data_IF_021403603783
#
_entry.id   IF_021403603783
#
_cell.length_a   1.000
_cell.length_b   1.000
_cell.length_c   1.000
_cell.angle_alpha   90.00
_cell.angle_beta   90.00
_cell.angle_gamma   90.00
#
_symmetry.space_group_name_H-M   'P 1'
#
loop_
_entity.id
_entity.type
_entity.pdbx_description
1 polymer ?
#
# COMPACT_ATOMS: atom_id res chain seq x y z
N UNK A 1 17.27 -0.61 -0.15
CA UNK A 1 17.04 0.39 -1.25
C UNK A 1 17.63 0.85 -1.69
N UNK A 2 17.86 0.78 -3.19
CA UNK A 2 18.28 1.41 -4.14
C UNK A 2 18.08 2.64 -4.45
N UNK A 3 17.35 3.35 -4.61
CA UNK A 3 16.67 4.90 -4.41
C UNK A 3 17.75 5.67 -3.73
N UNK A 4 18.07 6.85 -4.46
CA UNK A 4 18.89 7.65 -3.93
C UNK A 4 18.13 9.25 -3.64
N UNK A 5 17.40 9.17 -4.57
CA UNK A 5 16.61 10.79 -3.72
C UNK A 5 15.10 10.58 -3.38
N UNK A 6 14.75 11.47 -2.77
CA UNK A 6 13.61 11.66 -2.06
C UNK A 6 12.29 11.22 -2.76
N UNK A 7 12.63 12.12 -4.19
CA UNK A 7 10.98 12.05 -5.24
C UNK A 7 10.92 10.55 -5.49
N UNK A 8 12.00 9.33 -5.33
CA UNK A 8 12.16 8.10 -5.97
C UNK A 8 11.44 7.25 -4.71
N UNK A 9 11.61 7.77 -3.43
CA UNK A 9 11.60 6.99 -2.79
C UNK A 9 9.66 7.43 -2.06
N UNK A 10 9.75 8.42 -1.54
CA UNK A 10 8.42 8.72 -1.65
C UNK A 10 7.36 9.08 -2.91
N UNK A 11 8.03 9.20 -4.11
CA UNK A 11 7.78 8.71 -5.50
C UNK A 11 6.18 9.67 -5.81
N UNK A 12 5.74 9.43 -6.81
CA UNK A 12 4.52 9.88 -7.52
C UNK A 12 4.09 8.72 -7.92
N UNK A 13 3.51 7.94 -7.67
CA UNK A 13 2.90 6.76 -7.51
C UNK A 13 1.33 6.77 -8.54
N UNK A 14 0.49 7.99 -8.72
CA UNK A 14 -0.10 8.58 -9.31
C UNK A 14 -0.08 9.66 -10.70
N UNK A 15 0.83 9.81 -11.04
CA UNK A 15 1.19 11.20 -11.71
C UNK A 15 0.63 11.17 -12.98
N UNK A 16 -0.47 12.14 -12.80
CA UNK A 16 -1.13 12.93 -14.52
C UNK A 16 -0.33 12.92 -15.27
N UNK A 17 -0.54 13.45 -16.81
CA UNK A 17 -0.25 13.28 -17.74
C UNK A 17 0.62 14.93 -17.13
N UNK A 18 1.77 15.19 -18.13
CA UNK A 18 2.78 16.55 -17.82
C UNK A 18 3.31 16.24 -16.89
N UNK A 19 3.17 15.27 -15.45
CA UNK A 19 4.13 15.48 -14.59
C UNK A 19 5.64 14.38 -14.97
N UNK A 20 6.52 15.75 -14.44
CA UNK A 20 7.92 15.75 -15.29
C UNK A 20 9.14 14.36 -14.63
N UNK A 21 8.14 13.79 -13.33
CA UNK A 21 8.59 12.74 -13.09
C UNK A 21 7.94 11.44 -13.61
N UNK A 22 8.82 10.28 -13.58
CA UNK A 22 8.93 8.69 -13.97
C UNK A 22 8.02 8.19 -12.89
N UNK A 23 6.85 7.24 -13.51
CA UNK A 23 6.91 6.34 -12.16
C UNK A 23 7.52 5.47 -11.72
N UNK A 24 8.13 4.89 -10.76
CA UNK A 24 8.84 3.69 -10.46
C UNK A 24 8.46 2.84 -9.36
N UNK A 25 8.21 1.66 -11.03
CA UNK A 25 7.18 0.88 -10.10
C UNK A 25 7.59 0.27 -9.05
N UNK A 26 9.14 -0.05 -8.44
CA UNK A 26 9.79 -0.37 -7.61
C UNK A 26 9.96 0.74 -5.97
N UNK A 27 8.97 1.38 -6.16
CA UNK A 27 8.91 2.95 -5.02
C UNK A 27 8.11 2.18 -3.66
N UNK A 28 8.50 2.98 -2.80
CA UNK A 28 8.06 2.18 -1.65
C UNK A 28 6.81 1.81 -1.58
N UNK A 29 5.85 2.79 -1.84
CA UNK A 29 4.13 2.63 -2.02
C UNK A 29 3.43 1.42 -2.35
N UNK A 30 4.41 1.06 -3.79
CA UNK A 30 3.78 -0.35 -4.04
C UNK A 30 4.40 -1.16 -3.58
N UNK A 31 5.19 -1.53 -2.95
CA UNK A 31 5.60 -2.39 -2.12
C UNK A 31 4.42 -2.62 -0.57
N UNK A 32 4.19 -1.72 -0.31
CA UNK A 32 3.38 -1.28 0.54
C UNK A 32 2.19 -1.87 0.52
N UNK A 33 1.16 -1.26 -0.76
CA UNK A 33 0.26 -2.02 -1.47
C UNK A 33 -0.12 -3.40 -1.49
N UNK A 34 0.95 -3.78 -1.83
CA UNK A 34 1.19 -5.33 -2.32
C UNK A 34 0.99 -6.30 -1.00
N UNK A 35 1.72 -5.81 -0.22
CA UNK A 35 1.34 -6.28 1.72
C UNK A 35 -0.28 -6.44 1.93
N UNK A 36 -0.72 -5.25 1.52
CA UNK A 36 -2.50 -4.64 1.61
C UNK A 36 -3.33 -5.67 1.19
N UNK A 37 -3.00 -5.68 -0.90
CA UNK A 37 -3.66 -6.49 -1.06
C UNK A 37 -3.35 -7.92 -1.03
N UNK A 38 -2.21 -8.16 -0.07
CA UNK A 38 -1.83 -9.95 -0.19
C UNK A 38 -2.75 -10.54 1.31
N UNK A 39 -3.01 -9.71 2.12
CA UNK A 39 -3.45 -10.00 3.93
C UNK A 39 -4.77 -9.92 3.12
N UNK A 40 -5.75 -9.31 2.84
CA UNK A 40 -7.17 -9.39 2.33
C UNK A 40 -7.43 -8.66 3.17
N UNK A 41 -9.49 -9.12 3.22
CA UNK A 41 -10.00 -8.49 4.16
C UNK A 41 -10.01 -6.73 4.86
N UNK A 42 -9.94 -6.30 5.69
CA UNK A 42 -9.80 -5.30 6.36
C UNK A 42 -8.97 -4.18 5.55
N UNK A 43 -7.50 -5.27 5.40
CA UNK A 43 -6.72 -4.93 4.81
C UNK A 43 -6.22 -4.65 3.58
N UNK A 44 -6.89 -4.54 2.58
CA UNK A 44 -7.47 -4.50 1.39
C UNK A 44 -7.80 -3.07 0.96
N UNK A 45 -9.18 -2.77 1.84
CA UNK A 45 -9.74 -1.36 1.95
C UNK A 45 -9.01 -0.87 2.49
N UNK A 46 -8.69 0.63 1.85
CA UNK A 46 -7.68 1.70 2.21
C UNK A 46 -9.03 2.48 3.57
N UNK A 47 -9.98 2.41 3.40
CA UNK A 47 -10.88 2.65 4.25
C UNK A 47 -10.86 1.97 5.44
N UNK A 48 -10.54 0.82 5.78
CA UNK A 48 -11.10 -0.11 6.49
C UNK A 48 -9.54 -0.61 7.20
N UNK A 49 -8.19 -0.89 6.32
CA UNK A 49 -7.43 -1.44 6.66
C UNK A 49 -6.85 -1.39 8.42
N UNK A 50 -6.91 -0.19 9.00
CA UNK A 50 -6.87 -0.14 10.05
C UNK A 50 -7.74 -0.44 10.90
N UNK A 51 -8.80 -1.29 11.02
CA UNK A 51 -8.93 -2.24 11.66
C UNK A 51 -8.43 -3.15 11.85
N UNK A 52 -7.88 -4.19 10.97
CA UNK A 52 -7.38 -5.23 10.77
C UNK A 52 -5.48 -4.63 12.01
N UNK A 53 -5.24 -5.01 13.11
CA UNK A 53 -4.16 -4.77 13.88
C UNK A 53 -3.06 -4.81 13.40
N UNK A 54 -2.88 -6.07 12.52
CA UNK A 54 -1.39 -6.14 11.07
C UNK A 54 -1.43 -4.76 10.57
N UNK A 55 -2.41 -3.84 10.47
CA UNK A 55 -2.20 -2.36 9.79
C UNK A 55 -0.58 -1.75 10.50
N UNK A 56 -0.78 -1.69 11.71
CA UNK A 56 -0.20 -0.85 12.68
C UNK A 56 1.22 -1.68 12.53
N UNK A 57 1.48 -2.90 12.69
CA UNK A 57 3.03 -3.61 12.57
C UNK A 57 3.54 -3.84 10.88
N UNK A 58 2.51 -3.10 10.06
CA UNK A 58 3.54 -3.04 8.36
C UNK A 58 3.30 -1.40 8.21
N UNK A 59 2.81 -1.14 8.91
CA UNK A 59 3.08 0.90 8.92
C UNK A 59 3.83 0.82 9.75
N UNK A 60 4.48 0.16 10.67
CA UNK A 60 5.73 0.48 11.79
C UNK A 60 6.80 -0.11 10.73
N UNK A 61 6.61 -1.48 9.83
CA UNK A 61 7.73 -1.79 9.24
C UNK A 61 8.24 -0.38 8.00
N UNK A 62 7.05 -0.27 7.57
CA UNK A 62 7.41 0.71 6.52
C UNK A 62 8.09 2.00 6.75
N UNK A 63 7.44 2.46 7.91
CA UNK A 63 8.08 3.46 8.84
C UNK A 63 10.10 2.96 9.00
N UNK A 64 10.56 1.89 9.42
CA UNK A 64 11.49 1.39 9.57
C UNK A 64 12.04 1.25 8.29
N UNK A 65 11.63 0.90 7.22
CA UNK A 65 12.42 1.20 5.74
C UNK A 65 12.86 2.33 5.19
N UNK A 66 12.03 3.21 5.51
CA UNK A 66 11.78 5.01 5.56
C UNK A 66 13.23 5.19 6.35
N UNK A 67 12.91 5.30 7.61
CA UNK A 67 13.99 5.30 8.65
C UNK A 67 15.48 4.53 7.93
N UNK A 68 15.36 3.81 7.55
CA UNK A 68 16.36 3.08 7.45
C UNK A 68 17.35 3.71 5.83
N UNK A 69 16.24 4.39 5.12
CA UNK A 69 16.83 5.21 4.11
C UNK A 69 17.53 6.56 4.72
N UNK A 70 16.29 7.17 5.14
CA UNK A 70 17.11 8.49 5.69
C UNK A 70 18.07 8.36 6.45
N UNK A 71 18.25 7.50 7.20
CA UNK A 71 19.79 7.46 8.18
C UNK A 71 20.88 6.79 6.66
N UNK A 72 20.80 6.46 5.74
CA UNK A 72 21.84 5.92 4.93
C UNK A 72 22.35 6.81 3.77
N UNK A 73 21.13 7.58 3.56
CA UNK A 73 20.82 8.58 2.32
C UNK A 73 20.97 10.20 2.72
N UNK A 74 20.92 10.72 3.45
CA UNK A 74 20.37 11.90 3.83
C UNK A 74 21.11 12.42 5.08
N UNK A 75 22.02 13.79 5.10
CA UNK A 75 22.15 14.36 6.33
C UNK A 75 21.04 14.31 7.09
N UNK A 76 21.31 15.16 8.94
CA UNK A 76 20.67 14.89 9.81
C UNK A 76 19.55 16.46 9.57
N UNK A 77 19.84 17.29 8.46
CA UNK A 77 19.42 18.15 8.02
C UNK A 77 18.58 18.31 6.71
N UNK A 78 19.15 17.03 5.98
CA UNK A 78 18.23 17.05 4.90
C UNK A 78 17.17 16.09 5.41
N UNK A 79 17.12 15.40 6.62
CA UNK A 79 16.19 14.89 7.23
C UNK A 79 14.86 15.31 7.25
N UNK A 80 15.11 16.67 7.58
CA UNK A 80 14.01 17.75 7.71
C UNK A 80 13.38 18.30 7.29
N UNK A 81 14.16 18.73 5.84
CA UNK A 81 13.93 19.31 4.56
C UNK A 81 13.61 19.07 3.19
N UNK A 82 13.86 17.97 2.65
CA UNK A 82 14.08 17.52 1.97
C UNK A 82 12.26 16.41 1.62
N UNK A 83 12.02 16.94 0.91
CA UNK A 83 10.33 16.58 0.55
C UNK A 83 10.28 17.15 -1.16
N UNK A 84 9.73 16.01 -1.84
CA UNK A 84 9.41 16.46 -3.57
C UNK A 84 8.40 16.92 -3.64
N UNK A 85 8.62 17.84 -4.62
CA UNK A 85 8.35 19.24 -5.07
C UNK A 85 6.81 19.29 -5.01
N UNK A 86 6.07 20.47 -4.80
CA UNK A 86 4.53 20.67 -5.07
C UNK A 86 4.88 20.73 -6.54
N UNK A 87 4.20 19.82 -6.91
CA UNK A 87 3.42 20.07 -8.40
C UNK A 87 2.00 19.05 -8.34
N UNK A 88 0.62 19.73 -8.88
CA UNK A 88 -0.45 19.35 -9.10
C UNK A 88 -0.36 18.18 -10.04
N UNK A 89 0.71 18.18 -11.16
CA UNK A 89 0.43 17.05 -12.18
C UNK A 89 0.94 15.79 -11.32
N UNK A 90 1.52 16.10 -10.66
CA UNK A 90 2.14 14.51 -9.80
C UNK A 90 1.85 14.35 -8.48
N UNK A 91 0.80 14.99 -7.83
CA UNK A 91 0.67 14.66 -6.32
C UNK A 91 -0.82 15.82 -6.29
N UNK A 92 -1.60 15.31 -5.32
CA UNK A 92 -2.71 16.05 -5.32
C UNK A 92 -2.26 17.25 -4.18
N UNK A 93 -2.52 18.34 -4.42
CA UNK A 93 -2.19 19.11 -3.06
C UNK A 93 -2.27 19.07 -1.74
N UNK A 94 -2.92 17.96 -1.45
CA UNK A 94 -2.89 17.13 -0.14
C UNK A 94 -1.50 16.97 0.70
N UNK A 95 -0.75 16.44 -0.72
CA UNK A 95 0.22 15.61 -0.19
C UNK A 95 1.33 16.86 0.15
N UNK A 96 1.17 18.10 -0.48
CA UNK A 96 1.99 19.21 -0.91
C UNK A 96 2.74 19.71 0.70
N UNK A 97 4.15 20.16 0.78
CA UNK A 97 5.13 19.93 2.26
C UNK A 97 3.99 20.81 2.69
N UNK A 98 3.27 21.84 2.95
CA UNK A 98 2.59 22.95 3.82
C UNK A 98 1.43 22.46 3.96
N UNK A 99 1.06 21.64 2.90
CA UNK A 99 -0.57 21.18 3.76
C UNK A 99 -1.23 20.65 4.80
N UNK A 100 -1.95 20.73 5.56
CA UNK A 100 -2.10 20.09 6.19
C UNK A 100 -2.42 18.45 6.19
N UNK A 101 -2.18 18.03 7.58
CA UNK A 101 -1.73 16.18 7.75
C UNK A 101 -3.35 16.32 8.63
N UNK A 102 -4.61 15.74 7.69
CA UNK A 102 -5.40 15.81 8.25
C UNK A 102 -5.92 14.35 8.76
N UNK A 103 -6.60 13.76 10.01
CA UNK A 103 -7.45 15.28 10.63
C UNK A 103 -6.57 16.00 11.73
N UNK A 104 -5.04 15.40 11.69
CA UNK A 104 -4.22 16.14 12.76
C UNK A 104 -3.84 17.46 13.05
N UNK A 105 -5.02 18.70 12.91
CA UNK A 105 -4.21 19.66 13.09
C UNK A 105 -3.47 19.80 14.72
N UNK A 106 -2.60 20.54 14.67
CA UNK A 106 -2.00 21.70 13.16
C UNK A 106 -0.88 21.18 12.30
N UNK A 107 -0.58 19.95 12.39
CA UNK A 107 0.66 19.24 12.25
C UNK A 107 0.48 19.23 10.43
N UNK A 108 1.33 19.91 9.90
CA UNK A 108 1.37 19.89 8.20
C UNK A 108 2.52 18.34 7.60
N UNK A 109 2.74 18.16 6.48
CA UNK A 109 3.31 16.76 6.01
C UNK A 109 4.79 16.88 6.02
N UNK A 110 5.14 18.31 6.08
CA UNK A 110 6.60 18.31 6.38
C UNK A 110 6.71 18.57 8.08
N UNK A 111 5.97 18.43 8.97
CA UNK A 111 6.02 18.09 9.83
C UNK A 111 6.39 16.89 10.19
N UNK A 112 5.58 16.29 9.69
CA UNK A 112 5.94 14.58 8.85
C UNK A 112 7.72 14.25 9.17
N UNK A 113 8.64 14.90 8.98
CA UNK A 113 10.01 14.77 8.34
C UNK A 113 11.22 15.30 9.86
N UNK A 114 10.43 15.81 10.91
CA UNK A 114 11.23 15.67 12.17
C UNK A 114 11.95 14.36 12.54
N UNK A 115 13.31 15.15 13.26
CA UNK A 115 14.03 13.83 13.80
C UNK A 115 13.38 13.69 15.30
N UNK A 116 12.80 14.63 15.69
CA UNK A 116 12.14 14.52 16.95
C UNK A 116 11.70 13.15 17.42
N UNK A 117 10.90 12.69 15.75
CA UNK A 117 10.25 11.27 16.18
C UNK A 117 11.33 10.17 17.00
N UNK A 118 12.62 10.20 16.14
CA UNK A 118 13.30 8.59 16.59
C UNK A 118 14.34 9.53 17.25
N UNK A 119 14.63 10.58 17.67
CA UNK A 119 15.54 11.60 18.80
C UNK A 119 14.34 10.92 20.20
N UNK A 120 13.14 10.74 20.47
CA UNK A 120 12.45 11.38 21.60
C UNK A 120 11.05 9.89 21.76
N UNK A 121 10.85 9.61 20.61
CA UNK A 121 9.69 9.06 20.98
C UNK A 121 9.71 7.47 20.64
N UNK A 122 10.41 6.99 19.33
CA UNK A 122 11.22 5.42 19.36
C UNK A 122 11.90 5.55 18.73
N UNK A 123 12.76 4.21 18.91
CA UNK A 123 13.33 3.35 17.56
C UNK A 123 13.47 1.64 17.37
N UNK A 124 14.16 1.88 16.45
CA UNK A 124 14.09 0.39 15.36
C UNK A 124 14.75 -0.19 16.36
N UNK A 125 14.52 -1.84 16.75
CA UNK A 125 15.35 -2.91 16.45
C UNK A 125 15.92 -3.33 15.42
N UNK A 126 17.33 -4.40 15.33
CA UNK A 126 18.10 -4.07 14.17
C UNK A 126 17.22 -5.66 13.53
N UNK A 127 17.53 -5.23 12.29
CA UNK A 127 16.89 -6.60 11.72
C UNK A 127 17.15 -7.90 12.01
N UNK A 128 16.50 -8.90 12.88
CA UNK A 128 16.55 -10.53 12.88
C UNK A 128 18.33 -11.03 11.70
N UNK A 129 19.32 -11.19 12.24
CA UNK A 129 20.10 -12.20 11.72
C UNK A 129 19.86 -13.75 11.95
N UNK A 130 21.04 -14.77 11.62
CA UNK A 130 20.55 -15.98 11.49
C UNK A 130 21.62 -16.57 11.06
N UNK A 131 22.10 -17.67 11.42
CA UNK A 131 23.22 -18.55 11.32
C UNK A 131 22.60 -19.91 11.00
N UNK A 132 23.62 -20.72 10.84
CA UNK A 132 23.51 -22.45 10.92
C UNK A 132 22.78 -22.97 12.67
N UNK A 133 23.92 -21.70 13.72
CA UNK A 133 23.24 -22.26 15.51
C UNK A 133 22.36 -21.24 15.41
N UNK A 134 21.47 -20.32 14.69
CA UNK A 134 20.56 -19.66 15.09
C UNK A 134 19.47 -19.83 13.83
N UNK A 135 19.00 -21.25 13.34
CA UNK A 135 18.33 -21.32 12.37
C UNK A 135 16.68 -20.73 12.00
N UNK A 136 16.39 -20.58 13.65
CA UNK A 136 15.01 -20.37 13.44
C UNK A 136 15.02 -18.27 14.09
N UNK A 137 16.12 -17.89 14.06
CA UNK A 137 16.34 -16.43 13.99
C UNK A 137 15.44 -16.20 15.40
N UNK A 138 15.69 -16.93 16.22
CA UNK A 138 14.74 -16.31 17.65
C UNK A 138 13.69 -16.56 17.80
N UNK A 139 13.02 -17.21 16.82
CA UNK A 139 11.40 -16.86 16.92
C UNK A 139 10.78 -18.03 15.99
N UNK A 140 9.72 -19.04 16.54
CA UNK A 140 9.46 -20.30 15.68
C UNK A 140 8.48 -19.70 14.41
N UNK A 141 8.16 -18.22 14.47
CA UNK A 141 7.21 -18.25 13.44
C UNK A 141 9.01 -17.49 11.72
N UNK A 142 10.05 -17.59 12.28
CA UNK A 142 10.88 -17.76 10.94
C UNK A 142 11.73 -18.52 11.18
N UNK A 143 12.72 -18.88 9.34
CA UNK A 143 13.61 -19.67 9.68
C UNK A 143 14.39 -19.01 8.94
N UNK A 144 15.67 -19.12 8.68
CA UNK A 144 17.20 -19.03 8.26
C UNK A 144 16.81 -18.88 7.20
N UNK A 145 16.83 -18.79 5.87
CA UNK A 145 17.24 -18.81 4.66
C UNK A 145 18.67 -18.89 4.13
N UNK A 146 19.09 -19.96 3.53
CA UNK A 146 20.32 -20.32 3.24
C UNK A 146 20.48 -19.88 1.50
N UNK A 147 19.30 -20.49 0.89
CA UNK A 147 19.01 -21.11 -0.64
C UNK A 147 19.14 -19.95 -1.41
N UNK A 148 18.84 -18.55 -0.99
CA UNK A 148 18.53 -17.28 -1.92
C UNK A 148 19.82 -16.47 -1.60
N UNK A 149 20.92 -16.50 -1.09
CA UNK A 149 22.11 -16.12 -1.05
C UNK A 149 22.71 -15.69 0.76
N UNK A 150 22.57 -14.16 0.73
CA UNK A 150 22.83 -14.19 2.25
C UNK A 150 22.31 -14.48 3.18
N UNK A 151 22.68 -15.21 4.12
CA UNK A 151 21.71 -15.73 5.22
C UNK A 151 20.52 -14.69 5.66
N UNK A 152 19.38 -14.96 5.90
CA UNK A 152 18.34 -14.14 6.09
C UNK A 152 17.08 -14.82 6.60
N UNK A 153 16.64 -13.76 7.69
CA UNK A 153 15.48 -14.20 8.09
C UNK A 153 13.84 -13.96 7.21
N UNK A 154 13.33 -14.86 7.25
CA UNK A 154 11.77 -15.19 6.57
C UNK A 154 10.98 -15.49 7.30
N UNK A 155 10.01 -15.54 7.19
CA UNK A 155 9.05 -15.79 7.66
C UNK A 155 8.15 -17.63 7.27
N UNK A 156 8.05 -18.46 7.82
CA UNK A 156 7.66 -19.95 7.77
C UNK A 156 6.81 -19.72 7.30
N UNK A 157 6.62 -20.67 6.31
CA UNK A 157 5.29 -21.09 5.45
C UNK A 157 4.11 -21.71 6.11
N UNK A 158 3.03 -21.29 5.84
CA UNK A 158 1.88 -22.04 6.39
C UNK A 158 1.46 -23.52 5.94
N UNK A 159 1.14 -24.43 6.63
CA UNK A 159 0.52 -25.56 6.28
C UNK A 159 -0.05 -26.08 4.73
N UNK A 160 0.37 -26.89 4.15
CA UNK A 160 -0.10 -27.34 2.89
C UNK A 160 0.38 -26.51 1.76
N UNK A 161 1.14 -25.44 1.95
CA UNK A 161 1.87 -24.47 0.98
C UNK A 161 3.14 -25.47 0.06
N UNK A 162 3.11 -24.83 -0.90
CA UNK A 162 4.95 -25.07 -1.56
C UNK A 162 5.90 -24.44 -0.63
N UNK A 163 6.93 -25.63 0.05
CA UNK A 163 8.23 -25.28 0.71
C UNK A 163 9.22 -25.51 -0.22
N UNK A 164 8.91 -25.65 -1.90
CA UNK A 164 10.00 -26.10 -3.10
C UNK A 164 10.52 -24.51 -2.86
N UNK A 165 12.31 -24.65 -3.31
CA UNK A 165 13.31 -23.59 -3.38
C UNK A 165 13.88 -23.99 -2.08
N UNK A 166 14.28 -24.24 -1.33
CA UNK A 166 14.80 -24.64 -0.14
C UNK A 166 16.04 -25.27 0.19
N UNK A 167 16.89 -25.49 -0.34
CA UNK A 167 17.62 -26.76 -0.69
C UNK A 167 18.59 -27.16 0.19
N UNK A 168 19.58 -26.32 1.21
CA UNK A 168 20.31 -25.92 1.83
C UNK A 168 20.00 -26.28 3.54
N UNK A 169 19.12 -27.41 3.55
CA UNK A 169 18.79 -28.01 4.64
C UNK A 169 18.07 -27.26 5.90
N UNK A 170 17.36 -26.43 5.04
CA UNK A 170 16.27 -25.44 5.66
C UNK A 170 15.13 -26.47 6.11
N UNK A 171 14.43 -26.12 7.81
CA UNK A 171 13.15 -25.94 7.71
C UNK A 171 12.63 -25.28 7.28
N UNK A 172 11.61 -24.73 6.36
CA UNK A 172 10.51 -23.70 6.14
C UNK A 172 9.35 -23.55 6.67
N UNK A 173 8.64 -24.55 6.97
CA UNK A 173 7.54 -24.95 7.46
C UNK A 173 7.10 -24.46 8.93
N UNK A 174 5.80 -24.08 9.16
CA UNK A 174 5.66 -23.53 10.04
C UNK A 174 5.17 -25.07 10.67
N UNK A 175 5.48 -25.33 12.23
CA UNK A 175 4.65 -26.62 13.02
C UNK A 175 5.02 -28.10 12.09
N UNK A 176 5.23 -27.48 10.71
CA UNK A 176 5.78 -28.98 9.89
C UNK A 176 7.67 -29.35 9.54
N UNK A 177 7.24 -30.30 8.24
CA UNK A 177 8.54 -30.21 7.46
C UNK A 177 8.07 -30.28 5.98
N UNK A 178 9.12 -29.84 5.08
CA UNK A 178 8.74 -29.91 4.05
C UNK A 178 8.61 -31.43 3.20
N UNK A 179 7.63 -31.87 3.09
CA UNK A 179 7.70 -33.42 2.34
C UNK A 179 6.88 -33.27 1.46
N UNK A 180 7.02 -34.00 -0.04
CA UNK A 180 6.63 -33.70 -1.16
C UNK A 180 6.57 -31.83 -2.09
N UNK A 181 7.17 -31.10 -1.43
CA UNK A 181 7.29 -30.14 -2.24
C UNK A 181 6.11 -29.15 -1.18
N UNK A 182 5.38 -29.77 -0.46
CA UNK A 182 4.47 -29.28 0.39
C UNK A 182 4.90 -29.43 2.17
N UNK A 183 4.24 -27.99 3.17
CA UNK A 183 4.63 -27.95 4.44
C UNK A 183 3.56 -28.92 4.96
N UNK A 184 3.90 -30.04 5.75
CA UNK A 184 3.16 -31.03 6.30
C UNK A 184 3.57 -31.01 7.62
N UNK A 185 2.45 -31.80 8.38
CA UNK A 185 2.29 -32.12 9.71
C UNK A 185 3.20 -33.11 10.24
N UNK A 186 4.32 -33.18 11.03
CA UNK A 186 5.41 -33.82 11.52
C UNK A 186 4.67 -34.72 13.11
N UNK A 187 3.94 -35.30 13.23
CA UNK A 187 2.70 -36.15 14.29
C UNK A 187 1.85 -35.46 14.38
N UNK A 188 0.89 -36.18 15.14
CA UNK A 188 -0.72 -36.02 15.92
C UNK A 188 -0.76 -34.56 16.63
N UNK A 189 -1.79 -33.96 15.27
CA UNK A 189 -1.63 -32.51 15.62
C UNK A 189 -2.16 -32.25 17.26
N UNK A 190 -1.61 -31.63 18.17
CA UNK A 190 -1.85 -30.70 19.81
C UNK A 190 -2.31 -29.18 19.00
N UNK A 191 -3.70 -29.13 18.93
CA UNK A 191 -4.50 -28.00 18.54
C UNK A 191 -3.59 -27.08 19.21
N UNK A 192 -3.14 -25.53 18.44
CA UNK A 192 -3.00 -24.35 19.35
C UNK A 192 -4.05 -23.93 20.09
N UNK A 193 -4.08 -24.57 21.44
CA UNK A 193 -4.33 -23.26 22.27
C UNK A 193 -3.94 -22.16 22.39
N UNK A 194 -4.67 -21.45 21.44
CA UNK A 194 -4.53 -19.39 21.27
C UNK A 194 -5.65 -18.76 22.43
N UNK A 195 -4.70 -18.43 23.65
CA UNK A 195 -5.40 -18.20 24.84
C UNK A 195 -6.15 -17.01 24.37
N UNK A 196 -7.62 -16.71 25.04
CA UNK A 196 -8.62 -15.58 24.86
C UNK A 196 -8.09 -14.06 25.06
N UNK A 197 -8.12 -12.87 24.22
CA UNK A 197 -7.65 -12.03 24.70
C UNK A 197 -8.47 -11.19 25.37
N UNK A 198 -8.26 -10.35 26.64
CA UNK A 198 -8.97 -9.76 27.46
C UNK A 198 -9.99 -8.84 26.51
N UNK A 199 -11.43 -9.01 27.02
CA UNK A 199 -12.03 -7.52 26.68
C UNK A 199 -11.61 -6.26 27.27
N UNK A 200 -11.14 -5.21 26.04
CA UNK A 200 -11.08 -4.24 26.18
C UNK A 200 -12.01 -2.99 26.00
N UNK A 201 -12.90 -2.49 27.29
CA UNK A 201 -13.63 -1.76 27.37
C UNK A 201 -13.25 -0.04 26.63
N UNK A 202 -13.57 -0.13 25.78
CA UNK A 202 -13.54 1.59 24.67
C UNK A 202 -14.33 2.72 25.17
N UNK A 203 -13.56 3.85 25.74
CA UNK A 203 -14.40 5.33 25.91
C UNK A 203 -15.06 5.97 24.79
N UNK A 204 -15.80 7.48 25.19
CA UNK A 204 -16.15 7.67 24.10
C UNK A 204 -15.73 8.75 23.13
N UNK A 205 -15.71 8.63 22.27
CA UNK A 205 -15.08 9.72 21.59
C UNK A 205 -16.34 10.81 20.68
N UNK A 206 -15.57 12.06 21.11
CA UNK A 206 -16.25 13.16 20.43
C UNK A 206 -15.82 13.39 18.88
N UNK A 207 -17.06 13.56 17.97
CA UNK A 207 -16.54 13.72 16.43
C UNK A 207 -16.79 14.56 16.14
N UNK A 208 -15.76 15.43 14.92
CA UNK A 208 -16.21 16.38 14.24
C UNK A 208 -16.84 15.92 12.93
N UNK A 209 -16.88 16.91 12.54
CA UNK A 209 -18.17 16.75 10.93
C UNK A 209 -17.08 15.86 9.90
N UNK A 210 -17.33 15.42 9.48
CA UNK A 210 -16.47 13.87 9.05
C UNK A 210 -17.28 14.39 7.15
N UNK A 211 -16.03 15.01 6.42
CA UNK A 211 -16.65 14.58 4.81
C UNK A 211 -16.94 13.66 4.51
N UNK A 212 -17.81 12.98 4.07
CA UNK A 212 -17.71 12.12 3.44
C UNK A 212 -18.11 11.58 1.93
N UNK A 213 -17.76 12.66 0.86
CA UNK A 213 -18.21 12.36 -0.07
C UNK A 213 -16.52 12.38 -0.85
N UNK A 214 -16.12 11.42 -1.11
CA UNK A 214 -14.80 11.12 -2.13
C UNK A 214 -14.84 9.89 -2.94
N UNK A 215 -14.14 10.24 -3.98
CA UNK A 215 -13.02 9.03 -4.55
C UNK A 215 -12.11 8.53 -4.39
N UNK A 216 -12.39 7.03 -3.87
CA UNK A 216 -11.29 6.15 -3.09
C UNK A 216 -10.05 5.49 -4.74
N UNK A 217 -10.61 5.94 -5.96
CA UNK A 217 -9.80 5.01 -6.65
C UNK A 217 -9.47 6.39 -7.69
N UNK A 218 -8.11 6.40 -7.65
CA UNK A 218 -7.67 7.59 -8.87
C UNK A 218 -8.54 7.46 -10.38
N UNK A 219 -8.79 6.46 -10.72
CA UNK A 219 -9.50 6.28 -12.44
C UNK A 219 -11.13 7.01 -11.98
N UNK A 220 -11.50 6.82 -10.66
CA UNK A 220 -12.61 7.05 -10.86
C UNK A 220 -13.32 7.94 -11.37
N UNK A 221 -12.56 9.01 -12.40
CA UNK A 221 -13.00 9.49 -12.91
C UNK A 221 -13.12 9.47 -14.12
N UNK A 222 -12.23 8.53 -14.85
CA UNK A 222 -11.98 7.62 -16.16
C UNK A 222 -13.34 6.95 -16.08
N UNK A 223 -13.32 5.82 -15.55
CA UNK A 223 -14.66 4.68 -15.25
C UNK A 223 -15.82 5.49 -15.57
N UNK A 224 -16.47 6.60 -14.62
CA UNK A 224 -17.78 7.29 -14.15
C UNK A 224 -17.93 7.80 -16.01
N UNK A 225 -16.88 8.40 -16.65
CA UNK A 225 -16.56 8.47 -18.21
C UNK A 225 -16.85 7.97 -19.27
N UNK A 226 -16.75 6.25 -18.56
CA UNK A 226 -16.59 5.52 -19.53
C UNK A 226 -18.13 4.70 -19.39
N UNK A 227 -18.85 5.35 -18.44
CA UNK A 227 -20.12 5.11 -17.95
C UNK A 227 -20.37 3.72 -16.93
N UNK A 228 -18.63 3.49 -16.53
CA UNK A 228 -19.11 2.35 -15.24
C UNK A 228 -19.88 2.55 -13.94
N UNK A 229 -20.46 3.82 -13.76
CA UNK A 229 -21.43 3.95 -12.72
C UNK A 229 -22.77 3.55 -12.71
N UNK A 230 -22.58 3.07 -14.42
CA UNK A 230 -24.14 2.40 -14.12
C UNK A 230 -23.73 0.93 -15.38
N UNK A 231 -22.57 0.37 -15.32
CA UNK A 231 -22.11 -0.94 -15.44
C UNK A 231 -21.46 -2.01 -14.41
N UNK A 232 -20.85 -1.02 -13.40
CA UNK A 232 -20.53 -1.44 -12.60
C UNK A 232 -20.77 -0.69 -11.35
N UNK A 233 -22.15 -0.35 -10.69
CA UNK A 233 -22.89 0.30 -9.90
C UNK A 233 -22.15 -0.03 -8.49
N UNK A 234 -22.17 -1.64 -8.23
CA UNK A 234 -21.58 -1.65 -6.87
C UNK A 234 -20.24 -1.25 -6.46
N UNK A 235 -19.24 -1.46 -7.36
CA UNK A 235 -17.40 -0.76 -6.94
C UNK A 235 -17.58 0.71 -7.42
N UNK A 236 -18.34 1.36 -8.31
CA UNK A 236 -18.67 2.70 -8.36
C UNK A 236 -19.15 3.35 -7.61
N UNK A 237 -20.23 3.06 -6.44
CA UNK A 237 -21.08 3.67 -6.01
C UNK A 237 -20.19 3.66 -4.46
N UNK A 238 -19.43 2.39 -4.07
CA UNK A 238 -18.36 2.67 -2.86
C UNK A 238 -17.39 3.07 -2.82
N UNK A 239 -16.55 3.23 -4.58
CA UNK A 239 -15.37 3.75 -4.19
C UNK A 239 -15.37 5.02 -5.11
N UNK A 240 -16.46 5.63 -6.18
CA UNK A 240 -15.98 6.36 -6.65
C UNK A 240 -17.60 7.66 -6.84
N UNK A 241 -18.25 7.63 -5.64
CA UNK A 241 -19.25 7.68 -5.26
C UNK A 241 -19.66 9.60 -5.58
N UNK A 242 -18.23 10.35 -5.36
CA UNK A 242 -17.83 11.48 -5.91
C UNK A 242 -18.15 11.94 -7.39
N UNK A 243 -17.49 11.05 -7.97
CA UNK A 243 -17.03 10.73 -9.24
C UNK A 243 -18.70 10.19 -10.42
N UNK A 244 -19.24 9.93 -9.61
CA UNK A 244 -20.67 8.84 -9.81
C UNK A 244 -21.84 10.06 -9.39
N UNK A 245 -21.46 11.15 -9.06
CA UNK A 245 -22.51 12.36 -8.70
C UNK A 245 -23.25 11.89 -7.53
N UNK A 246 -23.34 10.29 -6.76
CA UNK A 246 -24.18 9.94 -5.90
C UNK A 246 -23.73 10.93 -4.22
N UNK A 247 -23.23 11.55 -4.20
CA UNK A 247 -22.66 12.39 -3.27
C UNK A 247 -22.06 13.87 -3.58
N UNK A 248 -22.06 14.76 -3.16
CA UNK A 248 -21.57 16.37 -3.27
C UNK A 248 -20.33 16.78 -2.36
N UNK A 249 -19.17 16.37 -3.04
CA UNK A 249 -18.04 16.54 -2.31
C UNK A 249 -17.38 18.82 -2.32
N UNK A 250 -17.33 18.84 -0.64
CA UNK A 250 -16.93 20.27 -0.66
C UNK A 250 -15.25 20.44 -1.78
N UNK A 251 -15.20 20.01 -2.17
CA UNK A 251 -14.24 20.35 -2.96
C UNK A 251 -14.47 19.64 -4.97
N UNK A 252 -13.65 20.46 -5.78
CA UNK A 252 -14.18 20.11 -6.90
C UNK A 252 -13.31 18.83 -7.57
N UNK A 253 -13.99 18.10 -8.38
CA UNK A 253 -13.92 16.70 -9.11
C UNK A 253 -13.27 17.32 -10.22
N UNK A 254 -11.86 16.66 -10.83
CA UNK A 254 -11.05 16.51 -12.35
C UNK A 254 -12.30 16.30 -13.28
N UNK A 255 -12.47 17.13 -14.13
CA UNK A 255 -13.08 16.54 -15.46
C UNK A 255 -12.72 15.62 -16.41
N UNK A 256 -13.32 14.85 -16.98
CA UNK A 256 -13.35 13.64 -17.68
C UNK A 256 -12.85 13.81 -18.80
N UNK A 257 -13.13 15.40 -19.55
CA UNK A 257 -13.03 15.52 -20.85
C UNK A 257 -11.08 16.18 -21.16
N UNK A 258 -10.64 16.09 -20.04
CA UNK A 258 -9.20 16.54 -19.90
C UNK A 258 -8.52 15.22 -20.40
N UNK A 259 -9.12 14.05 -20.27
CA UNK A 259 -8.57 12.93 -20.12
C UNK A 259 -8.79 12.00 -21.60
N UNK A 260 -9.96 12.67 -22.32
CA UNK A 260 -10.21 11.75 -23.59
C UNK A 260 -9.20 12.36 -24.58
N UNK A 261 -9.18 14.33 -24.87
CA UNK A 261 -8.58 14.98 -25.90
C UNK A 261 -6.93 14.31 -25.10
N UNK A 262 -6.19 14.03 -24.85
CA UNK A 262 -5.15 13.50 -24.60
C UNK A 262 -5.07 11.99 -24.77
N UNK A 263 -6.11 11.07 -25.34
CA UNK A 263 -6.39 9.63 -25.77
C UNK A 263 -6.53 9.87 -27.28
N UNK A 264 -7.02 11.04 -28.15
CA UNK A 264 -7.32 11.55 -29.51
C UNK A 264 -5.84 11.68 -29.97
N UNK A 265 -4.98 12.80 -29.26
CA UNK A 265 -4.06 13.08 -29.83
C UNK A 265 -2.75 12.15 -30.03
N UNK A 266 -3.31 11.11 -28.87
CA UNK A 266 -2.20 9.92 -28.68
C UNK A 266 -2.28 8.79 -30.17
N UNK A 267 -3.68 8.73 -30.81
CA UNK A 267 -3.82 7.86 -31.84
C UNK A 267 -3.31 8.18 -32.53
N UNK A 268 -3.61 9.95 -33.10
CA UNK A 268 -3.36 10.37 -34.29
C UNK A 268 -1.59 10.41 -34.56
N UNK A 269 -0.80 10.75 -33.70
CA UNK A 269 0.77 10.47 -33.63
C UNK A 269 0.92 9.13 -34.00
N UNK A 270 0.10 8.08 -33.24
CA UNK A 270 0.69 6.30 -34.04
C UNK A 270 -0.13 6.60 -35.26
N UNK A 271 -0.80 6.73 -35.62
CA UNK A 271 -1.22 6.16 -36.85
C UNK A 271 0.23 6.90 -38.18
N UNK A 272 0.61 8.27 -38.08
CA UNK A 272 1.86 8.61 -38.75
C UNK A 272 2.79 8.35 -38.63
N UNK A 273 3.30 7.38 -37.60
CA UNK A 273 4.79 6.73 -37.50
C UNK A 273 4.98 5.63 -37.81
N UNK A 274 3.57 4.87 -37.85
CA UNK A 274 3.95 3.43 -37.98
C UNK A 274 2.92 2.58 -38.46
N UNK A 275 3.03 2.11 -40.42
CA UNK A 275 2.18 1.60 -41.40
C UNK A 275 1.99 -0.01 -41.16
N UNK A 276 0.91 -0.12 -39.92
CA UNK A 276 0.83 -1.72 -40.15
C UNK A 276 0.88 -2.19 -38.50
N UNK A 277 0.19 -1.50 -37.65
CA UNK A 277 0.10 -1.89 -36.39
C UNK A 277 -1.23 -2.08 -36.65
N UNK A 278 -1.29 -3.72 -36.07
CA UNK A 278 -2.61 -4.12 -35.99
C UNK A 278 -3.73 -3.45 -34.63
N UNK A 279 -4.72 -2.66 -34.66
CA UNK A 279 -4.85 -2.15 -33.65
C UNK A 279 -5.70 -3.06 -32.54
N UNK A 280 -5.69 -4.45 -32.69
CA UNK A 280 -5.88 -5.27 -30.96
C UNK A 280 -4.81 -5.23 -30.20
N UNK A 281 -3.11 -4.72 -30.87
CA UNK A 281 -2.34 -5.38 -29.13
C UNK A 281 -1.55 -4.20 -28.71
N UNK A 282 -2.56 -3.17 -29.00
CA UNK A 282 -1.53 -1.83 -28.35
C UNK A 282 -1.82 -1.89 -26.74
N UNK A 283 -0.71 -1.21 -26.30
CA UNK A 283 -1.22 -1.58 -24.42
C UNK A 283 -2.75 -0.79 -24.35
N UNK A 284 -3.46 -0.86 -23.60
CA UNK A 284 -5.01 -0.37 -23.52
C UNK A 284 -4.54 0.64 -22.08
N UNK A 285 -5.11 2.03 -22.13
CA UNK A 285 -4.67 3.28 -21.10
C UNK A 285 -5.14 2.79 -19.89
N UNK A 286 -4.04 3.06 -18.84
CA UNK A 286 -4.28 2.46 -17.60
C UNK A 286 -5.65 2.66 -16.65
N UNK A 287 -6.49 2.62 -16.84
CA UNK A 287 -7.71 2.32 -16.49
C UNK A 287 -8.36 1.65 -16.87
N UNK A 288 -7.90 0.27 -16.86
CA UNK A 288 -8.79 -0.94 -17.63
C UNK A 288 -9.33 -2.15 -16.27
N UNK A 289 -10.32 -2.51 -16.46
CA UNK A 289 -10.70 -3.48 -15.17
C UNK A 289 -9.76 -4.64 -15.26
N UNK A 290 -9.53 -5.06 -13.99
CA UNK A 290 -9.09 -6.28 -14.01
C UNK A 290 -10.04 -7.44 -14.44
N UNK A 291 -9.48 -8.90 -15.16
CA UNK A 291 -10.08 -9.39 -15.83
C UNK A 291 -10.49 -10.61 -14.79
N UNK A 292 -10.44 -9.98 -13.49
CA UNK A 292 -11.19 -10.82 -12.43
C UNK A 292 -12.04 -10.70 -11.15
N UNK A 293 -13.18 -9.55 -11.75
CA UNK A 293 -13.89 -8.93 -11.11
C UNK A 293 -14.94 -9.16 -11.95
N UNK A 294 -15.53 -10.40 -12.18
CA UNK A 294 -16.77 -11.15 -12.69
C UNK A 294 -17.24 -11.72 -11.51
N UNK A 295 -17.16 -12.35 -10.30
CA UNK A 295 -18.08 -12.60 -9.32
C UNK A 295 -17.54 -12.15 -7.65
N UNK A 296 -18.04 -11.88 -7.26
CA UNK A 296 -18.88 -11.59 -6.04
C UNK A 296 -19.57 -10.20 -6.15
N UNK A 297 -21.19 -10.08 -6.45
CA UNK A 297 -21.52 -8.79 -5.81
C UNK A 297 -22.35 -10.08 -4.34
N UNK A 298 -22.29 -9.77 -3.44
CA UNK A 298 -23.20 -10.13 -2.22
C UNK A 298 -23.08 -9.43 -1.22
N UNK A 299 -23.85 -8.45 -0.35
CA UNK A 299 -24.32 -8.05 1.12
C UNK A 299 -23.31 -7.52 1.67
N UNK A 300 -23.54 -6.18 2.10
CA UNK A 300 -23.70 -5.42 3.14
C UNK A 300 -23.86 -5.76 4.12
N UNK A 301 -23.36 -5.52 5.54
CA UNK A 301 -23.99 -4.46 6.49
C UNK A 301 -22.68 -4.06 7.38
N UNK A 302 -23.02 -2.64 7.64
CA UNK A 302 -21.92 -1.81 8.10
C UNK A 302 -21.94 -1.69 9.84
N UNK A 303 -20.97 -1.50 10.04
CA UNK A 303 -20.68 -0.35 10.93
C UNK A 303 -18.71 -0.57 11.77
N UNK A 304 -18.46 0.43 11.17
CA UNK A 304 -16.59 0.77 11.74
C UNK A 304 -16.78 1.39 13.51
N UNK A 305 -15.59 0.99 13.70
CA UNK A 305 -15.27 2.39 14.23
C UNK A 305 -13.30 2.77 14.12
N UNK A 306 -12.78 3.64 13.98
CA UNK A 306 -11.67 3.91 13.93
C UNK A 306 -10.68 4.20 15.01
N UNK A 307 -9.56 4.33 14.78
CA UNK A 307 -8.60 5.16 15.74
C UNK A 307 -7.25 4.21 16.55
N UNK A 308 -6.13 4.01 16.09
CA UNK A 308 -5.13 4.92 16.66
C UNK A 308 -4.06 5.21 15.57
N UNK A 309 -3.73 6.80 15.57
CA UNK A 309 -2.89 7.09 14.63
C UNK A 309 -0.95 7.41 15.11
N UNK A 310 -0.32 6.62 13.89
CA UNK A 310 0.58 6.90 13.85
C UNK A 310 0.91 7.82 12.78
N UNK A 311 1.42 8.89 12.76
CA UNK A 311 2.01 9.96 12.15
C UNK A 311 2.17 9.45 10.46
N UNK A 312 1.61 9.17 9.36
CA UNK A 312 2.11 9.02 8.09
C UNK A 312 2.37 10.22 7.53
N UNK A 313 3.62 10.17 7.32
CA UNK A 313 4.58 11.77 6.82
C UNK A 313 4.47 11.49 5.37
N UNK A 314 3.89 10.96 4.29
CA UNK A 314 3.70 11.21 3.34
C UNK A 314 2.33 10.01 2.37
N UNK A 315 1.65 9.40 3.07
CA UNK A 315 0.75 8.10 2.58
C UNK A 315 -0.49 8.87 2.87
N UNK A 316 -1.65 9.18 2.62
CA UNK A 316 -3.00 8.97 2.72
C UNK A 316 -3.44 8.48 1.46
N UNK A 317 -4.07 7.38 1.58
CA UNK A 317 -5.36 7.19 1.49
C UNK A 317 -6.15 7.84 1.02
#
# INVERSE_FOLDING_TARGET
MAQTQVDQVLAFSAPRQGCPYRTDYNCLEYTHGGAHIFVGGDMYDTSTSANDPIFFLHHAFIDYIWEQWRQRRQTRADRETLYPPDNQLCSSPQHFAASQMNPFAPMRNIDGLSNQYTDNLYEYAPRPTCSQGNPNCGSRFLFCDFSHGAARCVATIRMGAACTGYSNGENPCYNGMCVGGRCAATGPAAPPTVAPLPPVTAAPIQIAPQETCFNENECCAVWAAKGECARNTGYMTEWCAASCGLCRPQYRLADARILKDAGEIVLIVTQIALPGLNPENAPRTSCGWPKIAEDLVANVDGRGPQLVAVVDKRMQI
#
